data_IF_307437980993
#
_entry.id   IF_307437980993
#
_cell.length_a   1.000
_cell.length_b   1.000
_cell.length_c   1.000
_cell.angle_alpha   90.00
_cell.angle_beta   90.00
_cell.angle_gamma   90.00
#
_symmetry.space_group_name_H-M   'P 1'
#
loop_
_entity.id
_entity.type
_entity.pdbx_description
1 polymer ?
#
# COMPACT_ATOMS: atom_id res chain seq x y z
N UNK A 1 -19.25 -11.84 -11.90
CA UNK A 1 -17.49 -11.60 -11.07
C UNK A 1 -17.21 -13.06 -11.09
N UNK A 2 -16.28 -12.90 -11.41
CA UNK A 2 -14.91 -14.33 -10.72
C UNK A 2 -15.37 -14.04 -9.07
N UNK A 3 -15.42 -15.12 -8.37
CA UNK A 3 -15.17 -15.18 -7.04
C UNK A 3 -13.72 -14.69 -6.92
N UNK A 4 -13.67 -14.03 -5.99
CA UNK A 4 -12.05 -13.19 -5.09
C UNK A 4 -12.05 -13.75 -4.23
N UNK A 5 -11.14 -14.37 -3.23
CA UNK A 5 -10.89 -14.88 -2.09
C UNK A 5 -10.10 -13.77 -1.17
N UNK A 6 -9.99 -13.67 -0.26
CA UNK A 6 -9.86 -12.23 0.46
C UNK A 6 -8.86 -13.18 2.01
N UNK A 7 -7.91 -13.04 2.22
CA UNK A 7 -7.03 -13.09 3.33
C UNK A 7 -6.38 -12.31 3.39
N UNK A 8 -5.99 -12.16 4.88
CA UNK A 8 -5.38 -11.38 5.66
C UNK A 8 -4.21 -11.43 6.87
N UNK A 9 -3.38 -11.02 7.31
CA UNK A 9 -2.75 -11.06 8.35
C UNK A 9 -1.67 -10.38 8.43
N UNK A 10 -1.12 -10.23 9.63
CA UNK A 10 -0.43 -8.92 10.42
C UNK A 10 -0.23 -9.77 12.00
N UNK A 11 1.26 -9.32 11.82
CA UNK A 11 1.89 -9.43 13.35
C UNK A 11 3.23 -8.25 13.61
N UNK A 12 3.17 -8.16 14.62
CA UNK A 12 3.97 -6.92 15.73
C UNK A 12 5.47 -7.44 14.97
N UNK A 13 5.57 -8.41 14.97
CA UNK A 13 6.99 -8.61 14.57
C UNK A 13 8.12 -9.16 16.19
N UNK A 14 9.23 -9.12 16.36
CA UNK A 14 10.02 -9.26 17.11
C UNK A 14 10.47 -7.89 17.99
N UNK A 15 10.72 -7.09 17.24
CA UNK A 15 11.57 -5.71 17.29
C UNK A 15 10.63 -5.01 17.42
N UNK A 16 9.27 -4.50 17.33
CA UNK A 16 8.98 -3.58 17.23
C UNK A 16 8.16 -3.70 18.90
N UNK A 17 7.51 -2.53 19.22
CA UNK A 17 6.10 -2.41 20.62
C UNK A 17 4.83 -2.31 20.32
N UNK A 18 4.71 -1.78 19.06
CA UNK A 18 3.67 -1.30 18.31
C UNK A 18 3.57 -1.92 17.13
N UNK A 19 2.26 -2.40 16.24
CA UNK A 19 1.70 -2.57 15.34
C UNK A 19 1.58 -1.18 14.25
N UNK A 20 2.06 -0.60 13.56
CA UNK A 20 1.65 0.14 13.25
C UNK A 20 0.88 0.30 11.60
N UNK A 21 1.15 -1.02 11.09
CA UNK A 21 0.45 -1.91 9.97
C UNK A 21 -0.78 -1.92 10.08
N UNK A 22 -1.74 -1.45 9.55
CA UNK A 22 -3.08 -1.93 9.34
C UNK A 22 -2.96 -2.74 8.00
N UNK A 23 -4.65 -3.81 7.98
CA UNK A 23 -5.02 -4.21 6.22
C UNK A 23 -6.54 -4.07 6.88
N UNK A 24 -6.96 -4.23 5.60
CA UNK A 24 -8.53 -4.23 5.56
C UNK A 24 -8.82 -5.11 4.53
N UNK A 25 -9.53 -6.04 4.95
CA UNK A 25 -10.59 -6.79 3.43
C UNK A 25 -12.28 -6.62 3.44
N UNK A 26 -12.23 -6.29 2.24
CA UNK A 26 -13.80 -5.85 2.58
C UNK A 26 -14.47 -6.89 0.99
N UNK A 27 -14.86 -7.71 1.06
CA UNK A 27 -15.00 -8.86 -0.17
C UNK A 27 -16.35 -8.64 -0.86
N UNK A 28 -17.24 -7.67 -0.02
CA UNK A 28 -18.62 -7.52 -0.68
C UNK A 28 -18.41 -6.07 -1.33
N UNK A 29 -17.39 -5.19 -0.75
CA UNK A 29 -17.30 -3.79 -1.68
C UNK A 29 -16.05 -4.06 -2.70
N UNK A 30 -15.49 -5.52 -2.68
CA UNK A 30 -14.36 -5.44 -4.07
C UNK A 30 -13.30 -5.50 -3.73
N UNK A 31 -12.29 -5.15 -2.52
CA UNK A 31 -11.36 -4.37 -2.39
C UNK A 31 -10.84 -4.85 -1.06
N UNK A 32 -9.39 -4.69 -1.02
CA UNK A 32 -8.35 -5.11 0.21
C UNK A 32 -7.31 -3.83 0.05
N UNK A 33 -6.64 -3.61 1.01
CA UNK A 33 -5.67 -2.85 1.32
C UNK A 33 -4.63 -3.04 2.60
N UNK A 34 -3.42 -2.42 2.18
CA UNK A 34 -2.41 -2.34 3.42
C UNK A 34 -1.79 -1.04 3.46
N UNK A 35 -2.02 -0.48 4.36
CA UNK A 35 -0.92 0.53 5.00
C UNK A 35 0.28 0.39 5.89
N UNK A 36 1.47 0.70 6.33
CA UNK A 36 2.45 0.71 6.62
C UNK A 36 2.44 2.21 7.59
N UNK A 37 2.27 2.58 8.99
CA UNK A 37 2.09 3.57 9.01
C UNK A 37 4.11 3.95 10.16
N UNK A 38 3.94 5.31 9.27
CA UNK A 38 5.18 6.10 10.21
C UNK A 38 4.99 7.35 10.56
N UNK A 39 5.83 6.89 11.58
CA UNK A 39 5.96 8.58 12.44
C UNK A 39 6.86 7.95 14.49
N UNK A 40 6.85 9.19 14.84
CA UNK A 40 7.32 8.63 16.14
C UNK A 40 5.85 8.42 16.66
N UNK A 41 5.90 8.24 18.33
CA UNK A 41 4.98 8.15 19.30
C UNK A 41 4.07 7.21 18.69
N UNK A 42 2.80 7.34 18.90
CA UNK A 42 1.71 6.60 18.68
C UNK A 42 1.33 7.03 16.94
N UNK A 43 1.79 7.85 16.30
CA UNK A 43 1.88 8.82 14.70
C UNK A 43 1.29 7.59 13.94
N UNK A 44 2.09 6.56 13.45
CA UNK A 44 2.10 6.03 12.93
C UNK A 44 0.85 4.87 12.60
N UNK A 45 0.23 4.48 13.90
CA UNK A 45 -0.86 3.44 13.90
C UNK A 45 -2.25 4.33 13.57
N UNK A 46 -1.73 5.98 13.92
CA UNK A 46 -2.86 6.55 13.63
C UNK A 46 -3.13 7.01 11.93
N UNK A 47 -1.77 7.06 11.07
CA UNK A 47 -2.16 7.35 10.23
C UNK A 47 -2.24 6.35 9.11
N UNK A 48 -1.98 5.08 9.53
CA UNK A 48 -2.66 4.02 8.84
C UNK A 48 -4.27 3.54 9.33
N UNK A 49 -4.44 3.80 10.56
CA UNK A 49 -6.07 4.07 10.75
C UNK A 49 -6.82 4.87 9.97
N UNK A 50 -6.20 6.36 9.84
CA UNK A 50 -7.03 6.76 8.98
C UNK A 50 -7.15 6.56 7.32
N UNK A 51 -6.10 5.70 6.86
CA UNK A 51 -6.30 5.72 5.15
C UNK A 51 -7.51 4.51 5.63
N UNK A 52 -7.26 3.74 6.45
CA UNK A 52 -8.52 2.22 6.12
C UNK A 52 -9.41 3.03 6.19
N UNK A 53 -10.07 3.74 7.39
CA UNK A 53 -11.26 4.50 8.11
C UNK A 53 -11.50 5.74 6.86
N UNK A 54 -10.89 5.96 5.76
CA UNK A 54 -11.01 6.76 4.58
C UNK A 54 -11.46 5.98 3.39
N UNK A 55 -11.02 4.81 2.90
CA UNK A 55 -11.29 3.17 2.63
C UNK A 55 -13.15 3.27 2.34
N UNK A 56 -12.69 2.79 4.03
CA UNK A 56 -14.15 2.34 4.28
C UNK A 56 -15.30 3.61 3.71
N UNK A 57 -15.01 5.07 4.05
CA UNK A 57 -15.99 5.90 3.80
C UNK A 57 -16.33 6.15 2.19
N UNK A 58 -15.36 5.98 1.27
CA UNK A 58 -14.69 6.18 0.31
C UNK A 58 -15.95 5.30 -0.43
N UNK A 59 -15.68 3.68 -0.39
CA UNK A 59 -16.50 2.63 -0.48
C UNK A 59 -18.11 2.37 -0.22
N UNK A 60 -18.34 3.79 0.86
CA UNK A 60 -19.67 3.37 1.14
C UNK A 60 -20.72 3.81 0.36
N UNK A 61 -21.37 2.42 0.44
CA UNK A 61 -22.39 2.59 -0.63
C UNK A 61 -22.26 1.59 -2.39
N UNK A 62 -21.12 1.71 -2.48
CA UNK A 62 -20.24 0.95 -3.92
C UNK A 62 -20.83 -0.27 -3.84
N UNK A 63 -22.33 -0.30 -5.18
CA UNK A 63 -22.59 -1.07 -5.89
C UNK A 63 -21.96 -0.69 -7.22
N UNK A 64 -22.47 -1.94 -7.96
CA UNK A 64 -21.58 -1.53 -9.28
C UNK A 64 -20.59 -1.57 -9.36
N UNK A 65 -19.31 -2.05 -9.26
CA UNK A 65 -18.22 -2.19 -9.75
C UNK A 65 -17.60 -2.04 -11.05
N UNK A 66 -16.96 -0.61 -11.57
CA UNK A 66 -16.93 -0.67 -13.03
C UNK A 66 -15.19 0.14 -12.39
N UNK A 67 -14.77 -0.07 -13.86
CA UNK A 67 -13.06 0.38 -13.84
C UNK A 67 -12.98 1.98 -13.11
N UNK A 68 -13.95 2.61 -13.59
CA UNK A 68 -13.74 4.14 -13.60
C UNK A 68 -14.19 4.31 -12.13
N UNK A 69 -15.73 3.81 -11.90
CA UNK A 69 -15.75 4.17 -10.39
C UNK A 69 -15.05 3.23 -8.88
N UNK A 70 -13.88 2.47 -9.28
CA UNK A 70 -12.97 1.62 -8.79
C UNK A 70 -11.48 3.21 -8.67
N UNK A 71 -11.39 3.34 -10.25
CA UNK A 71 -10.29 4.64 -9.53
C UNK A 71 -11.19 5.85 -8.87
N UNK A 72 -12.32 5.69 -9.34
CA UNK A 72 -12.88 7.10 -8.22
C UNK A 72 -12.72 7.14 -7.28
N UNK A 73 -13.04 6.21 -6.38
CA UNK A 73 -13.28 5.19 -4.68
C UNK A 73 -11.37 4.83 -4.16
N UNK A 74 -10.65 4.97 -5.14
CA UNK A 74 -8.87 4.79 -4.55
C UNK A 74 -8.64 6.44 -4.76
N UNK A 75 -8.95 7.45 -5.75
CA UNK A 75 -8.71 8.59 -5.22
C UNK A 75 -8.91 9.30 -4.45
N UNK A 76 -11.00 9.04 -3.80
CA UNK A 76 -10.93 9.40 -2.94
C UNK A 76 -10.41 9.34 -1.80
N UNK A 77 -10.15 7.85 -1.58
CA UNK A 77 -9.73 7.27 -0.27
C UNK A 77 -8.01 8.13 0.01
N UNK A 78 -7.69 8.10 -0.82
CA UNK A 78 -6.13 8.73 -0.69
C UNK A 78 -6.27 10.21 -0.52
N UNK A 79 -7.24 10.61 -0.99
CA UNK A 79 -7.31 12.33 -0.75
C UNK A 79 -7.87 12.53 0.68
N UNK A 80 -8.94 11.63 0.86
CA UNK A 80 -9.50 11.76 2.26
C UNK A 80 -8.34 11.67 3.77
N UNK A 81 -7.91 10.22 3.05
CA UNK A 81 -6.59 10.38 4.06
C UNK A 81 -5.51 10.94 4.50
N UNK A 82 -5.37 12.12 3.04
CA UNK A 82 -4.09 12.67 3.12
C UNK A 82 -4.84 13.58 3.97
N UNK A 83 -5.91 14.37 4.24
CA UNK A 83 -6.53 15.22 4.29
C UNK A 83 -6.95 14.99 5.56
N UNK A 84 -7.05 14.11 5.69
CA UNK A 84 -7.12 13.67 7.71
C UNK A 84 -6.03 14.13 8.44
N UNK A 85 -4.51 13.05 7.93
CA UNK A 85 -3.78 13.22 8.43
C UNK A 85 -3.10 14.78 8.61
N UNK A 86 -2.89 15.36 7.36
CA UNK A 86 -2.21 16.60 7.54
C UNK A 86 -3.65 17.86 8.33
N UNK A 87 -4.30 17.22 8.31
CA UNK A 87 -5.20 18.07 9.43
C UNK A 87 -4.68 17.64 11.26
N UNK A 88 -5.17 16.38 11.17
CA UNK A 88 -4.27 15.75 12.46
C UNK A 88 -2.76 16.41 12.73
N UNK A 89 -2.04 16.45 12.34
CA UNK A 89 -0.29 17.02 11.82
C UNK A 89 -0.59 18.45 12.68
N UNK A 90 -1.65 19.45 11.87
CA UNK A 90 -1.51 20.86 11.73
C UNK A 90 -1.92 20.81 13.56
N UNK A 91 -2.61 20.01 13.82
CA UNK A 91 -3.38 19.85 15.59
C UNK A 91 -2.49 19.74 16.47
N UNK A 92 -1.61 18.49 16.26
CA UNK A 92 -1.09 18.18 17.14
C UNK A 92 0.58 18.12 16.55
N UNK A 93 1.42 18.87 16.93
CA UNK A 93 3.16 19.46 16.62
C UNK A 93 4.07 18.19 16.75
N UNK A 94 3.94 17.49 17.58
CA UNK A 94 4.05 16.07 17.64
C UNK A 94 4.49 15.73 16.97
N UNK A 95 3.26 15.60 16.24
CA UNK A 95 3.31 14.32 15.28
C UNK A 95 3.58 14.72 13.38
N UNK A 96 4.51 16.00 13.63
CA UNK A 96 5.02 16.45 12.36
C UNK A 96 5.88 15.50 11.12
N UNK A 97 5.95 14.43 11.44
CA UNK A 97 6.24 13.26 10.71
C UNK A 97 5.14 12.12 10.24
N UNK A 98 4.31 12.36 10.83
CA UNK A 98 2.82 10.97 10.63
C UNK A 98 2.90 11.16 9.65
N UNK A 99 2.90 9.74 8.73
CA UNK A 99 2.00 9.50 7.49
C UNK A 99 2.05 8.16 7.51
N UNK A 100 2.01 7.64 6.38
CA UNK A 100 1.82 6.06 6.09
C UNK A 100 1.99 6.00 4.47
N UNK A 101 2.41 4.94 4.25
CA UNK A 101 2.45 3.76 3.29
C UNK A 101 1.20 3.33 2.62
N UNK A 102 0.13 3.15 1.29
CA UNK A 102 -0.23 2.84 0.76
C UNK A 102 -0.91 2.04 -0.48
N UNK A 103 -1.19 0.93 0.22
CA UNK A 103 -1.48 -0.39 -1.21
C UNK A 103 -3.15 -0.37 -0.79
N UNK A 104 -3.84 0.06 -2.21
CA UNK A 104 -5.26 -0.05 -2.06
C UNK A 104 -6.00 -0.95 -3.25
N UNK A 105 -5.72 -2.58 -3.31
CA UNK A 105 -6.43 -2.61 -4.60
C UNK A 105 -7.74 -2.75 -4.72
N UNK A 106 -8.39 -2.66 -5.91
CA UNK A 106 -10.04 -2.89 -5.96
C UNK A 106 -10.41 -3.78 -7.26
N UNK A 107 -11.45 -4.54 -6.92
CA UNK A 107 -11.55 -5.73 -8.33
C UNK A 107 -12.42 -5.27 -8.89
N UNK A 108 -13.10 -5.14 -9.65
CA UNK A 108 -14.11 -5.04 -10.49
C UNK A 108 -14.55 -5.85 -11.77
N UNK A 109 -15.68 -5.45 -11.97
CA UNK A 109 -15.64 -6.65 -13.32
C UNK A 109 -15.11 -6.34 -14.82
N UNK A 110 -13.76 -7.65 -15.30
CA UNK A 110 -13.26 -7.42 -16.06
C UNK A 110 -11.65 -7.23 -15.53
N UNK A 111 -11.40 -7.05 -14.48
CA UNK A 111 -10.00 -6.30 -13.99
C UNK A 111 -9.65 -5.92 -12.23
N UNK A 112 -8.72 -5.30 -12.23
CA UNK A 112 -8.19 -4.70 -11.23
C UNK A 112 -7.90 -3.17 -11.15
N UNK A 113 -7.85 -2.32 -10.48
CA UNK A 113 -7.77 -1.08 -10.47
C UNK A 113 -6.66 -1.06 -9.12
N UNK A 114 -5.24 -0.52 -8.57
CA UNK A 114 -4.64 -0.35 -7.97
C UNK A 114 -3.74 0.92 -7.45
N UNK A 115 -4.03 1.27 -6.40
CA UNK A 115 -3.77 2.85 -5.70
C UNK A 115 -2.31 2.62 -5.23
N UNK A 116 -1.54 2.74 -5.23
CA UNK A 116 0.09 3.10 -4.56
C UNK A 116 0.62 4.24 -4.37
N UNK A 117 1.47 4.81 -3.03
CA UNK A 117 1.83 5.22 -2.03
C UNK A 117 3.20 4.26 -1.31
N UNK A 118 4.64 4.76 -1.86
CA UNK A 118 5.30 4.45 -0.52
C UNK A 118 6.37 2.86 -0.91
N UNK A 119 6.56 2.58 -0.30
CA UNK A 119 7.64 1.27 -0.23
C UNK A 119 7.14 -0.09 0.22
N UNK A 120 5.72 -0.20 0.37
CA UNK A 120 4.88 -1.27 0.43
C UNK A 120 4.43 -1.58 -1.24
N UNK A 121 4.39 -3.23 -1.06
CA UNK A 121 4.33 -3.86 -2.17
C UNK A 121 3.12 -4.44 -2.81
N UNK A 122 2.37 -4.33 -4.34
CA UNK A 122 1.78 -5.18 -4.54
C UNK A 122 2.22 -6.45 -5.25
N UNK A 123 2.37 -7.43 -5.75
CA UNK A 123 2.92 -8.72 -6.17
C UNK A 123 1.82 -8.92 -7.11
N UNK A 124 1.99 -9.69 -8.54
CA UNK A 124 1.10 -10.60 -8.90
C UNK A 124 1.75 -12.20 -8.99
N UNK A 125 1.59 -13.40 -8.51
CA UNK A 125 1.16 -14.43 -9.25
C UNK A 125 0.67 -14.73 -10.36
N UNK A 126 0.74 -15.11 -11.44
CA UNK A 126 0.35 -15.85 -12.43
C UNK A 126 1.04 -16.75 -13.71
N UNK A 127 0.76 -18.31 -13.40
CA UNK A 127 1.27 -19.60 -14.01
C UNK A 127 2.64 -19.31 -13.60
N UNK A 128 2.25 -19.30 -12.11
CA UNK A 128 3.81 -19.54 -11.24
C UNK A 128 5.18 -18.38 -11.34
N UNK A 129 4.65 -17.26 -12.54
CA UNK A 129 5.34 -15.58 -12.11
C UNK A 129 4.91 -15.31 -11.38
N UNK A 130 6.22 -14.47 -10.69
CA UNK A 130 5.74 -13.55 -9.27
C UNK A 130 6.28 -12.08 -10.16
N UNK A 131 5.31 -11.22 -10.41
CA UNK A 131 5.70 -9.64 -10.94
C UNK A 131 5.06 -8.59 -9.77
N UNK A 132 6.50 -8.02 -9.43
CA UNK A 132 5.83 -6.73 -8.70
C UNK A 132 4.95 -5.65 -9.79
N UNK A 133 3.93 -5.43 -8.81
CA UNK A 133 3.11 -4.14 -9.68
C UNK A 133 3.43 -3.22 -9.39
N UNK A 134 4.03 -2.50 -8.19
CA UNK A 134 4.27 -1.38 -7.62
C UNK A 134 6.02 -1.13 -7.82
N UNK A 135 5.91 -0.12 -7.99
CA UNK A 135 7.76 0.45 -7.65
C UNK A 135 7.84 1.44 -6.41
N UNK A 136 8.73 0.82 -5.53
CA UNK A 136 8.91 1.62 -4.60
C UNK A 136 9.08 2.96 -4.98
N UNK A 137 8.76 4.09 -3.68
CA UNK A 137 8.83 5.43 -3.99
C UNK A 137 9.56 5.85 -2.82
N UNK A 138 11.38 5.08 -2.89
CA UNK A 138 11.98 5.39 -1.64
C UNK A 138 13.56 5.99 -2.58
N UNK A 139 14.31 6.28 -1.79
CA UNK A 139 15.28 6.60 -2.20
C UNK A 139 16.38 5.71 -3.36
N UNK A 140 16.43 4.75 -2.66
CA UNK A 140 17.52 3.36 -3.37
C UNK A 140 16.68 3.39 -4.25
N UNK A 141 15.15 3.16 -4.68
CA UNK A 141 14.47 2.86 -5.89
C UNK A 141 14.67 3.87 -6.57
N UNK A 142 14.95 5.25 -6.44
CA UNK A 142 15.61 6.08 -6.94
C UNK A 142 16.68 6.22 -7.70
N UNK A 143 17.95 5.67 -6.40
CA UNK A 143 19.37 5.16 -7.22
C UNK A 143 19.34 4.29 -8.43
N UNK A 144 18.52 3.56 -7.96
CA UNK A 144 18.21 2.25 -8.94
C UNK A 144 17.73 2.88 -10.26
N UNK A 145 17.10 3.44 -10.67
CA UNK A 145 16.51 4.40 -11.29
C UNK A 145 17.34 4.97 -12.59
N UNK A 146 18.28 5.39 -11.45
CA UNK A 146 19.52 6.34 -12.32
C UNK A 146 20.80 5.55 -12.29
N UNK A 147 20.59 4.72 -12.25
CA UNK A 147 21.93 3.62 -12.68
C UNK A 147 23.05 3.63 -11.11
N UNK A 148 22.67 4.89 -10.35
CA UNK A 148 23.39 4.85 -9.10
C UNK A 148 23.74 3.83 -8.46
N UNK A 149 22.85 2.85 -7.98
CA UNK A 149 23.20 1.12 -7.42
C UNK A 149 22.53 0.05 -8.31
N UNK A 150 22.96 -0.72 -8.18
CA UNK A 150 22.21 -2.08 -8.20
C UNK A 150 21.14 -2.42 -7.63
N UNK A 151 20.16 -3.49 -8.09
CA UNK A 151 19.25 -3.93 -7.07
C UNK A 151 19.82 -4.91 -6.08
N UNK A 152 20.72 -4.95 -6.19
CA UNK A 152 21.90 -6.21 -5.12
C UNK A 152 21.97 -5.06 -4.22
N UNK A 153 22.79 -3.56 -4.70
CA UNK A 153 23.27 -3.18 -3.06
C UNK A 153 22.27 -2.37 -2.94
N UNK A 154 21.32 -1.83 -3.35
CA UNK A 154 19.72 -1.35 -2.63
C UNK A 154 19.29 -1.74 -1.21
N UNK A 155 19.78 -3.68 -1.13
CA UNK A 155 19.20 -4.46 -0.20
C UNK A 155 19.61 -4.19 1.33
N UNK A 156 20.85 -4.04 1.48
CA UNK A 156 21.84 -3.84 2.61
C UNK A 156 22.35 -2.20 2.97
N UNK A 157 21.61 -1.35 2.25
CA UNK A 157 21.77 0.31 1.96
C UNK A 157 21.75 0.95 3.15
N UNK A 158 22.14 1.25 3.81
CA UNK A 158 22.22 2.10 4.81
C UNK A 158 20.86 3.22 4.85
N UNK A 159 20.16 3.38 3.56
CA UNK A 159 19.01 4.70 3.42
C UNK A 159 17.79 3.93 3.06
N UNK A 160 18.09 2.53 2.93
CA UNK A 160 17.08 1.69 2.34
C UNK A 160 15.32 2.25 2.98
N UNK A 161 15.31 2.23 4.11
CA UNK A 161 14.06 2.78 4.40
C UNK A 161 13.30 4.76 4.18
N UNK A 162 13.92 4.66 3.79
CA UNK A 162 14.30 6.37 3.55
C UNK A 162 13.18 6.44 2.43
N UNK A 163 11.59 6.90 3.03
CA UNK A 163 10.41 6.85 1.72
C UNK A 163 10.52 8.12 0.84
N UNK A 164 10.24 8.25 -0.05
CA UNK A 164 10.18 9.81 -1.03
C UNK A 164 8.52 10.18 -0.91
N UNK A 165 7.45 9.06 -0.78
CA UNK A 165 6.32 9.54 -1.40
C UNK A 165 5.44 8.95 0.62
N UNK A 166 4.90 9.47 0.53
CA UNK A 166 3.96 9.15 1.84
C UNK A 166 2.31 9.66 1.99
N UNK A 167 1.68 9.48 2.20
CA UNK A 167 0.24 9.77 2.26
C UNK A 167 0.47 10.47 4.06
N UNK A 168 -0.22 11.72 3.42
CA UNK A 168 0.06 12.68 5.11
C UNK A 168 0.83 13.68 5.33
N UNK A 169 1.90 13.56 4.35
CA UNK A 169 3.34 14.71 4.35
C UNK A 169 3.21 15.42 3.15
N UNK A 170 2.90 15.35 1.91
CA UNK A 170 2.55 16.85 1.19
C UNK A 170 1.16 16.95 0.81
N UNK A 171 0.97 18.51 0.78
CA UNK A 171 -0.62 18.21 0.26
C UNK A 171 -1.03 17.72 -0.95
N UNK A 172 -0.44 17.59 -1.93
CA UNK A 172 -0.26 17.40 -3.30
C UNK A 172 -0.27 15.89 -3.14
N UNK A 173 -1.10 15.01 -3.61
CA UNK A 173 -0.39 13.41 -3.78
C UNK A 173 0.00 12.95 -4.74
N UNK A 174 1.05 12.38 -4.75
CA UNK A 174 1.70 11.39 -6.14
C UNK A 174 1.36 9.96 -6.06
N UNK A 175 -0.20 10.03 -6.48
CA UNK A 175 -0.66 8.75 -6.46
C UNK A 175 -0.89 8.02 -7.49
N UNK A 176 -0.18 6.66 -7.84
CA UNK A 176 0.19 6.06 -8.59
C UNK A 176 -0.80 4.73 -9.00
N UNK A 177 -1.63 4.99 -10.37
CA UNK A 177 -2.87 3.92 -10.36
C UNK A 177 -2.32 3.12 -11.56
N UNK A 178 -2.37 1.93 -11.34
CA UNK A 178 -1.85 0.48 -11.58
C UNK A 178 -3.46 -0.08 -12.08
N UNK A 179 -3.28 -0.55 -13.28
CA UNK A 179 -4.62 -1.31 -14.36
C UNK A 179 -4.21 -2.68 -14.40
N UNK A 180 -4.88 -3.47 -14.77
CA UNK A 180 -4.59 -4.71 -15.42
C UNK A 180 -6.46 -5.89 -15.62
N UNK A 181 -6.26 -6.72 -16.38
CA UNK A 181 -7.27 -7.52 -15.99
C UNK A 181 -6.86 -8.91 -15.47
N UNK A 182 -7.52 -9.49 -14.42
CA UNK A 182 -8.20 -10.55 -13.95
C UNK A 182 -8.15 -12.23 -14.72
N UNK A 183 -7.30 -13.11 -14.39
CA UNK A 183 -7.28 -14.49 -15.01
C UNK A 183 -7.80 -15.50 -14.15
N UNK A 184 -8.43 -16.67 -14.03
CA UNK A 184 -8.46 -17.92 -12.90
C UNK A 184 -7.18 -17.59 -12.31
N UNK A 185 -6.75 -18.23 -10.96
CA UNK A 185 -5.72 -18.73 -10.52
C UNK A 185 -4.33 -17.73 -10.83
N UNK A 186 -5.16 -16.45 -11.15
CA UNK A 186 -4.18 -14.80 -10.31
C UNK A 186 -4.37 -15.23 -8.95
N UNK A 187 -3.12 -14.56 -8.25
CA UNK A 187 -2.57 -14.44 -6.84
C UNK A 187 -2.18 -13.00 -6.71
N UNK A 188 -2.69 -12.43 -6.07
CA UNK A 188 -2.32 -10.72 -5.18
C UNK A 188 -1.95 -10.82 -4.00
N UNK A 189 -0.85 -10.19 -3.78
CA UNK A 189 -0.38 -10.05 -2.42
C UNK A 189 0.18 -8.72 -2.17
N UNK A 190 -0.23 -7.64 -1.34
CA UNK A 190 -0.09 -7.05 -0.77
C UNK A 190 0.53 -7.14 0.43
N UNK A 191 1.66 -6.38 0.92
CA UNK A 191 2.95 -6.13 1.60
C UNK A 191 3.29 -5.13 2.34
N UNK A 192 3.51 -5.47 3.61
CA UNK A 192 4.56 -4.09 3.70
C UNK A 192 6.05 -4.23 3.90
N UNK A 193 6.97 -3.45 3.92
CA UNK A 193 8.26 -3.39 3.77
C UNK A 193 8.65 -4.59 4.70
N UNK A 194 8.33 -5.09 5.99
CA UNK A 194 8.20 -5.96 7.05
C UNK A 194 8.35 -7.15 6.37
N UNK A 195 7.67 -7.74 5.35
CA UNK A 195 7.73 -8.65 4.56
C UNK A 195 9.36 -8.86 3.56
N UNK A 196 8.75 -8.06 2.66
CA UNK A 196 10.42 -7.88 1.36
C UNK A 196 11.58 -7.57 2.35
N UNK A 197 11.88 -6.91 3.40
CA UNK A 197 12.68 -6.95 4.26
C UNK A 197 13.37 -8.34 4.37
N UNK A 198 12.47 -9.36 4.88
CA UNK A 198 13.43 -10.38 5.22
C UNK A 198 13.33 -11.89 4.13
N UNK A 199 12.71 -11.54 3.37
CA UNK A 199 12.35 -12.47 2.59
C UNK A 199 12.42 -11.88 1.08
N UNK A 200 13.37 -12.94 0.13
CA UNK A 200 13.58 -12.44 -1.78
C UNK A 200 11.75 -12.66 -1.94
N UNK A 201 11.72 -12.94 -3.19
CA UNK A 201 11.32 -12.39 -4.04
C UNK A 201 11.44 -14.24 -4.52
N UNK A 202 12.60 -14.96 -4.27
CA UNK A 202 12.22 -16.35 -5.15
C UNK A 202 11.60 -16.95 -3.85
N UNK A 203 11.80 -16.81 -2.37
CA UNK A 203 11.06 -17.51 -1.16
C UNK A 203 9.57 -17.19 -1.53
N UNK A 204 8.65 -15.84 -2.05
CA UNK A 204 7.61 -15.28 -2.02
C UNK A 204 6.69 -16.00 -3.06
N UNK A 205 8.14 -16.82 -3.95
CA UNK A 205 7.46 -17.19 -5.29
C UNK A 205 6.76 -18.61 -5.13
N UNK A 206 7.75 -19.51 -4.07
CA UNK A 206 7.49 -21.01 -3.75
C UNK A 206 6.30 -21.36 -2.67
N UNK A 207 5.92 -20.36 -2.16
CA UNK A 207 4.09 -20.25 -1.50
C UNK A 207 3.09 -20.30 -2.57
#
# INVERSE_FOLDING_TARGET
>A
MKKIHYYGKSDIGLYREKNEDIFLVEPDAGFCLVADGMGGAAAGELASRFFAESALMAFLGYENPSKQKAMENIQKTFRLANEKILDHVVRNSFHERMGCTAELIVFFDGGFVLGHIGDSRTYRVREGLLKQLTKDHSLVQDQIDHGVLTPEEARDHSLKNVILRAVGVEENLALDLIKGKIYPGDLFLLCSDGLTDMIDDDLIRRV
#
